data_IF_229114856846
#
_entry.id   IF_229114856846
#
_cell.length_a   1.000
_cell.length_b   1.000
_cell.length_c   1.000
_cell.angle_alpha   90.00
_cell.angle_beta   90.00
_cell.angle_gamma   90.00
#
_symmetry.space_group_name_H-M   'P 1'
#
loop_
_entity.id
_entity.type
_entity.pdbx_description
1 polymer ?
#
# COMPACT_ATOMS: atom_id res chain seq x y z
N UNK A 1 -12.44 -41.74 38.76
CA UNK A 1 -11.82 -42.77 37.70
C UNK A 1 -11.20 -41.94 36.51
N UNK A 2 -10.05 -42.02 36.92
CA UNK A 2 -9.10 -41.03 35.77
C UNK A 2 -8.58 -41.61 34.31
N UNK A 3 -9.03 -41.22 33.14
CA UNK A 3 -8.71 -41.57 31.94
C UNK A 3 -7.82 -40.53 31.42
N UNK A 4 -6.17 -40.34 31.36
CA UNK A 4 -5.32 -39.98 30.84
C UNK A 4 -5.31 -39.82 29.54
N UNK A 5 -5.46 -38.96 28.51
CA UNK A 5 -5.32 -39.50 27.26
C UNK A 5 -4.42 -38.72 26.61
N UNK A 6 -3.20 -39.85 26.25
CA UNK A 6 -1.27 -39.59 25.40
C UNK A 6 -1.85 -39.07 24.52
N UNK A 7 -1.24 -38.15 23.86
CA UNK A 7 -0.85 -37.33 22.74
C UNK A 7 -0.03 -38.71 22.21
N UNK A 8 -0.35 -38.81 21.13
CA UNK A 8 0.94 -39.20 20.21
C UNK A 8 0.71 -38.51 19.20
N UNK A 9 2.17 -38.23 18.99
CA UNK A 9 2.68 -37.30 18.14
C UNK A 9 2.94 -38.22 16.77
N UNK A 10 2.12 -38.35 15.80
CA UNK A 10 2.63 -39.01 14.36
C UNK A 10 3.81 -38.17 13.60
N UNK A 11 4.59 -38.66 13.47
CA UNK A 11 6.39 -38.14 12.75
C UNK A 11 5.65 -38.72 11.50
N UNK A 12 5.67 -38.06 10.15
CA UNK A 12 5.65 -38.37 8.93
C UNK A 12 7.59 -38.62 8.93
N UNK A 13 7.56 -39.82 8.38
CA UNK A 13 8.78 -40.18 7.48
C UNK A 13 8.45 -40.08 6.26
N UNK A 14 9.59 -39.75 5.83
CA UNK A 14 9.71 -39.31 4.23
C UNK A 14 9.91 -40.81 3.68
N UNK A 15 9.32 -41.47 2.98
CA UNK A 15 9.89 -42.43 2.50
C UNK A 15 10.31 -42.58 1.11
N UNK A 16 11.39 -41.54 0.56
CA UNK A 16 12.04 -41.53 -0.47
C UNK A 16 13.32 -42.01 -0.49
N UNK A 17 13.47 -43.31 -0.97
CA UNK A 17 15.32 -43.80 -1.17
C UNK A 17 16.16 -43.56 -1.48
N UNK A 18 15.74 -42.36 -2.77
CA UNK A 18 17.00 -41.28 -3.14
C UNK A 18 17.75 -40.21 -2.68
N UNK A 19 16.95 -39.61 -1.09
CA UNK A 19 17.21 -38.95 -0.61
C UNK A 19 18.50 -38.87 0.02
N UNK A 20 19.86 -38.22 -0.77
CA UNK A 20 21.18 -38.18 0.06
C UNK A 20 21.28 -37.32 1.07
N UNK A 21 21.48 -37.55 2.22
CA UNK A 21 21.89 -36.40 3.77
C UNK A 21 23.19 -36.29 3.05
N UNK A 22 23.53 -34.79 3.11
CA UNK A 22 24.94 -34.33 3.45
C UNK A 22 25.12 -34.48 4.27
N UNK A 23 26.69 -34.94 4.93
CA UNK A 23 27.45 -35.23 6.01
C UNK A 23 27.70 -34.03 6.51
N UNK A 24 27.13 -33.67 7.63
CA UNK A 24 27.86 -33.19 8.55
C UNK A 24 29.31 -33.12 8.61
N UNK A 25 29.67 -31.93 8.41
CA UNK A 25 30.90 -31.80 8.33
C UNK A 25 31.75 -31.27 10.09
N UNK A 26 31.95 -31.68 11.05
CA UNK A 26 32.18 -31.24 12.24
C UNK A 26 33.60 -30.65 12.18
N UNK A 27 33.70 -29.55 12.24
CA UNK A 27 34.58 -28.58 12.60
C UNK A 27 35.09 -28.37 13.95
N UNK A 28 36.17 -29.03 14.47
CA UNK A 28 36.95 -28.93 15.79
C UNK A 28 37.45 -27.72 15.46
N UNK A 29 37.43 -27.22 17.13
CA UNK A 29 38.09 -26.25 17.76
C UNK A 29 39.47 -25.72 17.50
N UNK A 30 40.00 -27.11 16.92
CA UNK A 30 41.98 -27.22 17.19
C UNK A 30 42.16 -26.76 15.49
N UNK A 31 41.15 -26.46 14.04
CA UNK A 31 41.59 -26.28 12.90
C UNK A 31 41.26 -25.03 13.14
N UNK A 32 41.04 -24.19 13.77
CA UNK A 32 41.02 -22.31 13.95
C UNK A 32 41.76 -21.27 14.66
N UNK A 33 42.74 -22.04 15.11
CA UNK A 33 44.02 -21.57 15.76
C UNK A 33 45.03 -21.63 14.71
N UNK A 34 45.41 -22.38 13.62
CA UNK A 34 46.70 -22.56 12.62
C UNK A 34 46.50 -21.56 11.57
N UNK A 35 45.79 -20.53 11.08
CA UNK A 35 45.74 -20.34 10.11
C UNK A 35 45.71 -18.42 10.28
N UNK A 36 46.54 -18.02 11.63
CA UNK A 36 46.23 -16.82 12.00
C UNK A 36 48.37 -16.32 12.12
N UNK A 37 49.18 -17.14 11.19
CA UNK A 37 50.46 -17.01 11.74
C UNK A 37 51.04 -17.08 10.30
N UNK A 38 50.13 -15.89 9.35
CA UNK A 38 51.63 -16.20 7.82
C UNK A 38 51.14 -14.89 7.06
N UNK A 39 50.66 -14.22 7.68
CA UNK A 39 49.83 -12.89 6.88
C UNK A 39 50.04 -11.35 7.43
N UNK A 40 51.16 -11.12 7.95
CA UNK A 40 51.82 -9.85 8.69
C UNK A 40 52.88 -9.08 7.82
N UNK A 41 52.37 -8.47 6.77
CA UNK A 41 53.32 -7.72 5.97
C UNK A 41 52.25 -7.15 4.65
N UNK A 42 51.57 -6.60 4.45
CA UNK A 42 51.00 -6.23 3.17
C UNK A 42 50.10 -5.27 3.38
N UNK A 43 49.58 -5.33 4.68
CA UNK A 43 48.23 -4.84 4.81
C UNK A 43 48.68 -3.24 5.49
N UNK A 44 48.96 -2.10 4.84
CA UNK A 44 49.40 -0.72 5.26
C UNK A 44 49.05 0.19 3.99
N UNK A 45 48.55 -0.25 3.02
CA UNK A 45 47.84 0.72 1.56
C UNK A 45 47.10 0.38 1.46
N UNK A 46 45.85 -0.04 2.14
CA UNK A 46 44.26 0.26 1.50
C UNK A 46 43.09 0.89 2.29
N UNK A 47 43.72 1.64 3.19
CA UNK A 47 42.47 2.12 4.40
C UNK A 47 42.13 3.46 2.69
N UNK A 48 41.86 3.69 1.68
CA UNK A 48 41.23 4.34 1.53
C UNK A 48 39.55 4.25 1.76
N UNK A 49 38.82 5.12 2.88
CA UNK A 49 37.24 5.08 2.97
C UNK A 49 37.00 5.10 1.25
N UNK A 50 36.21 4.01 1.03
CA UNK A 50 35.44 3.85 0.11
C UNK A 50 34.29 5.04 0.09
N UNK A 51 34.86 6.10 -1.30
CA UNK A 51 34.17 7.15 -0.85
C UNK A 51 32.60 7.03 -0.91
N UNK A 52 31.76 7.69 -0.23
CA UNK A 52 30.78 7.60 0.08
C UNK A 52 30.27 8.21 -1.36
N UNK A 53 29.68 7.19 -2.72
CA UNK A 53 29.16 8.12 -3.60
C UNK A 53 27.93 9.17 -3.37
N UNK A 54 28.38 10.16 -3.97
CA UNK A 54 27.16 11.10 -3.98
C UNK A 54 25.90 10.51 -3.70
N UNK A 55 25.38 11.11 -2.58
CA UNK A 55 24.08 10.46 -2.52
C UNK A 55 22.83 10.77 -3.66
N UNK A 56 22.71 9.70 -4.69
CA UNK A 56 22.05 9.96 -5.93
C UNK A 56 21.11 11.20 -5.45
N UNK A 57 20.55 12.55 -6.02
CA UNK A 57 19.35 13.32 -5.30
C UNK A 57 18.02 12.32 -5.74
N UNK A 58 17.58 12.67 -4.27
CA UNK A 58 16.27 12.08 -4.25
C UNK A 58 15.20 12.16 -5.62
N UNK A 59 15.11 11.05 -6.07
CA UNK A 59 14.18 11.36 -7.03
C UNK A 59 12.50 11.16 -7.13
N UNK A 60 12.72 9.69 -6.42
CA UNK A 60 11.06 8.63 -6.10
C UNK A 60 10.04 9.74 -5.90
N UNK A 61 8.86 9.18 -6.31
CA UNK A 61 7.38 9.54 -5.57
C UNK A 61 7.11 8.74 -4.95
N UNK A 62 6.63 8.49 -3.87
CA UNK A 62 6.07 7.58 -2.60
C UNK A 62 4.50 7.98 -2.67
N UNK A 63 3.63 7.15 -3.23
CA UNK A 63 2.20 7.58 -3.30
C UNK A 63 1.70 6.63 -1.87
N UNK A 64 2.41 6.34 -1.00
CA UNK A 64 1.63 5.43 -0.14
C UNK A 64 2.79 5.63 1.21
N UNK A 65 2.29 6.80 1.88
CA UNK A 65 3.37 7.33 3.05
C UNK A 65 2.07 7.96 3.90
N UNK A 66 1.86 7.40 5.05
CA UNK A 66 1.08 7.50 6.19
C UNK A 66 1.38 8.79 6.97
N UNK A 67 0.39 9.73 7.20
CA UNK A 67 0.80 10.48 8.05
C UNK A 67 -0.20 10.41 9.03
N UNK A 68 -0.10 11.13 10.87
CA UNK A 68 -1.00 11.07 11.94
C UNK A 68 -0.91 12.12 12.51
N UNK A 69 -2.14 12.58 12.38
CA UNK A 69 -2.34 14.16 12.92
C UNK A 69 -2.56 13.99 14.73
N UNK A 70 -2.02 15.09 15.51
CA UNK A 70 -2.71 14.86 17.02
C UNK A 70 -3.70 14.62 17.20
N UNK A 71 -4.82 15.15 16.27
CA UNK A 71 -6.56 14.80 16.75
C UNK A 71 -6.41 12.80 16.63
N UNK A 72 -5.67 12.63 15.10
CA UNK A 72 -6.18 10.96 15.02
C UNK A 72 -5.12 10.29 15.98
N UNK A 73 -4.20 10.36 16.48
CA UNK A 73 -3.17 9.98 17.12
C UNK A 73 -4.21 9.98 18.70
N UNK A 74 -4.38 10.97 19.26
CA UNK A 74 -5.83 10.86 20.13
C UNK A 74 -7.35 9.88 20.03
N UNK A 75 -7.54 10.00 18.60
CA UNK A 75 -8.51 9.19 18.60
C UNK A 75 -8.55 7.97 18.25
N UNK A 76 -6.99 7.26 17.83
CA UNK A 76 -6.68 5.99 17.93
C UNK A 76 -6.27 5.15 19.19
N UNK A 77 -5.76 6.22 19.78
CA UNK A 77 -5.03 5.46 21.57
C UNK A 77 -6.11 5.26 22.09
N UNK A 78 -5.75 3.81 22.82
CA UNK A 78 -6.16 2.82 23.52
C UNK A 78 -7.75 2.40 22.87
N UNK A 79 -8.08 2.17 20.97
CA UNK A 79 -8.72 1.07 20.68
C UNK A 79 -8.24 0.59 20.18
N UNK A 80 -8.67 -0.60 19.79
CA UNK A 80 -8.13 -2.02 19.48
C UNK A 80 -7.60 -1.76 17.87
N UNK A 81 -8.27 -1.13 17.21
CA UNK A 81 -7.82 -0.87 15.99
C UNK A 81 -6.62 0.48 15.65
N UNK A 82 -6.12 0.84 17.06
CA UNK A 82 -4.98 1.92 17.24
C UNK A 82 -3.86 0.71 17.01
N UNK A 83 -2.77 1.35 15.72
CA UNK A 83 -1.70 0.41 15.53
C UNK A 83 -0.40 1.55 15.61
N UNK A 84 0.31 0.81 16.26
CA UNK A 84 1.93 1.25 16.99
C UNK A 84 2.08 2.45 16.73
N UNK A 85 2.48 1.68 15.04
CA UNK A 85 3.86 2.68 14.10
C UNK A 85 3.13 3.88 13.73
N UNK A 86 1.31 3.92 13.82
CA UNK A 86 1.04 5.27 13.57
C UNK A 86 0.60 6.38 14.83
N UNK A 87 0.66 5.60 16.01
CA UNK A 87 0.85 6.31 17.08
C UNK A 87 1.92 6.91 17.59
N UNK A 88 2.99 6.12 17.21
CA UNK A 88 4.46 6.64 17.35
C UNK A 88 5.09 7.58 15.54
N UNK A 89 4.13 8.09 15.27
CA UNK A 89 4.73 8.74 13.89
C UNK A 89 5.64 9.60 14.41
N UNK A 90 6.04 10.89 13.51
CA UNK A 90 6.57 12.15 13.60
C UNK A 90 7.24 12.38 12.06
N UNK A 91 7.12 13.50 11.94
CA UNK A 91 7.39 14.23 10.57
C UNK A 91 9.10 13.86 10.32
N UNK A 92 10.03 13.92 11.63
CA UNK A 92 11.44 13.56 11.46
C UNK A 92 11.95 12.01 11.20
N UNK A 93 10.60 10.78 11.32
CA UNK A 93 10.51 10.06 11.08
C UNK A 93 10.53 9.72 9.87
N UNK A 94 9.46 10.49 8.71
CA UNK A 94 8.94 10.59 7.36
C UNK A 94 10.34 10.51 6.88
N UNK A 95 10.88 11.95 7.34
CA UNK A 95 11.63 12.91 6.40
C UNK A 95 12.96 12.02 6.48
N UNK A 96 13.75 11.16 7.65
CA UNK A 96 14.46 10.69 7.77
C UNK A 96 14.44 9.40 6.73
N UNK A 97 13.22 8.53 6.74
CA UNK A 97 13.12 7.10 5.81
C UNK A 97 12.94 7.76 4.28
N UNK A 98 12.30 8.79 4.30
CA UNK A 98 12.28 9.47 2.69
C UNK A 98 14.23 9.63 2.41
N UNK A 99 15.08 10.45 3.09
CA UNK A 99 16.05 10.41 2.91
C UNK A 99 16.91 9.12 2.59
N UNK A 100 16.52 8.33 3.23
CA UNK A 100 17.05 6.70 3.53
C UNK A 100 16.96 6.48 2.23
N UNK A 101 15.85 6.54 1.67
CA UNK A 101 15.12 5.49 0.87
C UNK A 101 14.82 6.25 -0.34
N UNK A 102 16.01 7.42 -0.78
CA UNK A 102 15.75 8.44 -1.95
C UNK A 102 15.06 8.60 -2.35
N UNK A 103 13.67 9.27 -1.70
CA UNK A 103 12.19 9.62 -2.09
C UNK A 103 12.20 11.11 -2.36
N UNK A 104 12.37 11.78 -3.07
CA UNK A 104 12.06 13.09 -3.18
C UNK A 104 10.82 13.70 -2.29
N UNK A 105 9.52 13.13 -2.66
CA UNK A 105 7.83 13.47 -2.21
C UNK A 105 7.58 12.33 -1.84
N UNK A 106 6.83 12.31 -0.66
CA UNK A 106 5.76 11.60 -0.36
C UNK A 106 4.13 12.26 -0.26
N UNK A 107 3.86 11.92 -0.99
CA UNK A 107 2.27 11.82 -0.83
C UNK A 107 1.41 11.24 0.25
N UNK A 108 1.48 11.98 1.42
CA UNK A 108 0.54 11.48 2.78
C UNK A 108 -0.52 11.31 2.67
N UNK A 109 -1.01 10.37 3.73
CA UNK A 109 -2.56 9.94 3.58
C UNK A 109 -2.89 9.50 5.16
N UNK A 110 -4.01 9.25 5.01
CA UNK A 110 -4.29 8.62 6.55
C UNK A 110 -4.71 6.85 6.53
N UNK A 111 -4.28 6.37 7.25
CA UNK A 111 -4.35 4.77 7.33
C UNK A 111 -5.71 4.80 7.84
N UNK A 112 -6.62 3.06 8.31
CA UNK A 112 -7.11 2.39 8.93
C UNK A 112 -6.46 3.22 10.47
N UNK A 113 -7.54 3.68 11.17
CA UNK A 113 -9.47 3.00 11.13
C UNK A 113 -10.38 4.46 10.32
N UNK A 114 -9.73 5.17 9.66
CA UNK A 114 -9.99 6.63 9.08
C UNK A 114 -10.48 7.17 10.57
N UNK A 115 -11.53 8.32 10.24
CA UNK A 115 -12.22 9.32 10.61
C UNK A 115 -13.40 9.16 11.42
N UNK A 116 -13.88 7.80 10.91
CA UNK A 116 -15.11 8.21 11.65
C UNK A 116 -15.71 6.63 12.83
N UNK A 117 -15.75 7.28 14.14
CA UNK A 117 -16.12 6.43 14.62
C UNK A 117 -17.66 6.49 15.44
N UNK A 118 -18.04 6.95 14.61
CA UNK A 118 -20.26 6.60 14.94
C UNK A 118 -20.96 8.36 15.01
N UNK A 119 -19.73 9.41 15.17
CA UNK A 119 -20.46 10.21 15.28
C UNK A 119 -19.94 11.58 13.90
N UNK A 120 -20.89 11.77 13.11
CA UNK A 120 -20.53 12.38 11.78
C UNK A 120 -19.90 13.97 11.95
N UNK A 121 -20.15 14.31 13.18
CA UNK A 121 -19.45 16.06 13.38
C UNK A 121 -18.18 15.73 14.04
N UNK A 122 -17.97 14.79 14.85
CA UNK A 122 -16.48 14.53 15.20
C UNK A 122 -15.99 13.93 13.78
N UNK A 123 -16.15 13.18 12.93
CA UNK A 123 -15.32 12.90 12.09
C UNK A 123 -15.28 13.86 10.66
N UNK A 124 -16.05 14.59 10.83
CA UNK A 124 -15.85 16.01 9.76
C UNK A 124 -14.92 16.97 10.51
N UNK A 125 -14.70 17.42 11.77
CA UNK A 125 -13.93 17.73 12.73
C UNK A 125 -12.61 17.53 12.65
N UNK A 126 -12.33 15.86 12.61
CA UNK A 126 -11.27 15.09 12.68
C UNK A 126 -10.18 15.19 11.15
N UNK A 127 -11.46 14.91 9.75
CA UNK A 127 -11.20 14.80 8.67
C UNK A 127 -10.52 16.17 8.63
N UNK A 128 -11.23 18.02 8.86
CA UNK A 128 -10.70 19.04 8.44
C UNK A 128 -9.24 18.75 9.22
N UNK A 129 -9.29 18.71 10.59
CA UNK A 129 -8.01 19.08 11.18
C UNK A 129 -6.67 17.96 10.65
N UNK A 130 -7.16 17.02 10.33
CA UNK A 130 -6.10 15.88 9.53
C UNK A 130 -5.36 16.73 8.26
N UNK A 131 -6.43 17.11 7.24
CA UNK A 131 -6.16 17.98 6.03
C UNK A 131 -5.31 18.93 6.40
N UNK A 132 -5.65 20.06 7.32
CA UNK A 132 -4.92 21.04 7.28
C UNK A 132 -3.60 20.76 8.22
N UNK A 133 -3.54 20.01 8.64
CA UNK A 133 -2.83 19.48 9.63
C UNK A 133 -1.01 19.00 8.38
N UNK A 134 -1.87 18.20 7.10
CA UNK A 134 -1.36 18.03 5.98
C UNK A 134 -0.63 18.98 5.18
N UNK A 135 -1.67 19.81 5.17
CA UNK A 135 -1.14 21.12 4.70
C UNK A 135 0.14 22.12 4.96
N UNK A 136 0.02 22.11 6.30
CA UNK A 136 0.77 22.87 7.20
C UNK A 136 2.23 21.81 6.89
N UNK A 137 2.23 20.70 6.89
CA UNK A 137 3.01 19.80 6.39
C UNK A 137 3.90 20.61 5.38
N UNK A 138 2.77 20.38 4.01
CA UNK A 138 3.22 20.68 2.78
C UNK A 138 4.35 22.02 2.89
N UNK A 139 3.77 23.14 2.97
CA UNK A 139 4.19 24.58 3.43
C UNK A 139 5.53 24.50 4.25
N UNK A 140 5.59 23.84 5.40
CA UNK A 140 6.87 23.83 6.39
C UNK A 140 8.41 23.10 5.41
N UNK A 141 7.56 21.94 4.86
CA UNK A 141 8.69 21.20 3.87
C UNK A 141 8.30 21.35 2.77
N UNK A 142 8.46 22.10 1.93
CA UNK A 142 8.06 22.59 0.03
C UNK A 142 9.20 21.42 -0.43
N UNK A 143 8.26 20.59 -1.38
CA UNK A 143 8.48 19.80 -2.11
C UNK A 143 8.92 17.85 -1.58
N UNK A 144 8.99 18.20 -0.10
CA UNK A 144 9.12 17.04 0.52
C UNK A 144 7.80 16.35 0.41
N UNK A 145 6.64 16.95 0.68
CA UNK A 145 5.03 16.23 1.07
C UNK A 145 3.61 16.71 -0.13
N UNK A 146 3.24 15.95 -0.18
CA UNK A 146 2.13 16.22 -1.03
C UNK A 146 0.61 15.77 0.23
N UNK A 147 -0.31 15.54 -0.40
CA UNK A 147 -1.17 14.63 0.34
C UNK A 147 -2.61 14.45 -0.60
N UNK A 148 -3.11 13.08 -0.65
CA UNK A 148 -4.50 12.33 -0.50
C UNK A 148 -5.08 13.06 0.19
N UNK A 149 -5.99 13.86 0.38
CA UNK A 149 -6.71 14.49 1.58
C UNK A 149 -7.76 13.24 1.98
N UNK A 150 -8.30 13.56 3.52
CA UNK A 150 -8.92 12.61 3.85
C UNK A 150 -10.65 13.37 4.07
N UNK A 151 -11.44 11.95 3.69
CA UNK A 151 -12.64 12.67 3.90
C UNK A 151 -13.78 11.73 4.75
N UNK A 152 -14.78 12.40 5.67
CA UNK A 152 -15.50 12.03 6.46
C UNK A 152 -16.68 11.51 5.99
N UNK A 153 -16.73 10.04 5.18
CA UNK A 153 -17.47 9.02 4.86
C UNK A 153 -17.57 8.06 6.20
N UNK A 154 -19.18 7.45 6.29
CA UNK A 154 -20.16 8.07 5.43
C UNK A 154 -21.07 8.62 5.24
N UNK A 155 -20.49 10.18 5.96
CA UNK A 155 -20.96 11.25 5.70
C UNK A 155 -21.10 11.42 4.23
N UNK A 156 -22.21 11.63 2.77
CA UNK A 156 -21.73 12.29 1.81
C UNK A 156 -21.68 13.79 2.11
N UNK A 157 -22.76 14.20 2.56
CA UNK A 157 -22.85 15.81 2.32
C UNK A 157 -21.41 16.21 2.89
N UNK A 158 -20.88 16.36 4.17
CA UNK A 158 -20.12 16.45 4.93
C UNK A 158 -18.87 15.75 4.29
N UNK A 159 -18.65 14.77 3.43
CA UNK A 159 -17.63 14.45 1.94
C UNK A 159 -17.57 15.26 1.01
N UNK A 160 -18.63 15.93 0.40
CA UNK A 160 -18.83 16.78 -0.26
C UNK A 160 -17.70 17.90 -0.82
N UNK A 161 -18.49 18.68 1.16
CA UNK A 161 -17.73 19.75 1.24
C UNK A 161 -16.37 19.43 1.96
N UNK A 162 -15.56 18.49 2.41
CA UNK A 162 -14.06 18.54 2.44
C UNK A 162 -13.80 18.39 1.22
N UNK A 163 -13.93 17.69 0.03
CA UNK A 163 -13.33 17.21 -1.30
C UNK A 163 -13.12 19.06 -1.74
N UNK A 164 -14.72 19.82 -1.89
CA UNK A 164 -14.39 21.22 -2.56
C UNK A 164 -13.18 21.58 -1.67
N UNK A 165 -13.32 21.88 -0.24
CA UNK A 165 -11.82 22.88 0.62
C UNK A 165 -10.97 22.13 0.04
N UNK A 166 -10.50 20.86 0.53
CA UNK A 166 -9.18 20.16 -0.06
C UNK A 166 -8.77 20.34 -1.48
N UNK A 167 -9.52 20.27 -2.31
CA UNK A 167 -9.15 20.55 -3.50
C UNK A 167 -9.00 21.57 -4.25
N UNK A 168 -9.78 22.59 -3.21
CA UNK A 168 -10.06 24.30 -4.59
C UNK A 168 -9.20 25.19 -3.36
N UNK A 169 -9.33 24.71 -2.16
CA UNK A 169 -8.54 25.72 -0.97
C UNK A 169 -7.19 25.35 -0.71
N UNK A 170 -6.92 24.04 0.00
CA UNK A 170 -5.78 23.09 0.69
C UNK A 170 -5.01 23.49 -0.84
N UNK A 171 -5.43 22.74 -2.11
CA UNK A 171 -4.54 22.47 -3.24
C UNK A 171 -4.08 20.81 -3.16
N UNK A 172 -4.66 20.04 -2.23
CA UNK A 172 -4.44 18.74 -2.51
C UNK A 172 -4.40 18.44 -3.91
N UNK A 173 -3.58 17.08 -3.43
CA UNK A 173 -3.16 16.01 -4.99
C UNK A 173 -4.01 15.52 -5.36
N UNK A 174 -5.00 14.45 -4.18
CA UNK A 174 -6.45 13.99 -4.66
C UNK A 174 -7.52 13.52 -3.18
N UNK A 175 -7.76 12.64 -3.13
CA UNK A 175 -8.93 12.19 -2.16
C UNK A 175 -7.98 11.02 -1.90
N UNK A 176 -8.07 10.63 -0.42
CA UNK A 176 -7.49 9.26 0.11
C UNK A 176 -9.44 8.65 0.67
N UNK A 177 -9.72 7.74 0.38
CA UNK A 177 -10.62 7.13 0.52
C UNK A 177 -10.51 5.62 1.31
N UNK A 178 -11.20 5.48 2.18
CA UNK A 178 -11.17 4.04 2.78
C UNK A 178 -11.90 2.76 1.40
N UNK A 179 -11.73 1.71 1.70
CA UNK A 179 -12.45 0.88 0.87
C UNK A 179 -14.00 0.10 1.42
N UNK A 180 -13.43 0.09 2.15
CA UNK A 180 -15.24 0.11 2.78
C UNK A 180 -15.46 1.50 4.00
N UNK A 181 -17.15 1.73 4.15
CA UNK A 181 -17.26 2.31 5.03
C UNK A 181 -18.95 1.64 5.74
N UNK A 182 -18.92 1.00 6.95
CA UNK A 182 -19.77 0.70 7.70
C UNK A 182 -20.20 -0.34 6.66
N UNK A 183 -19.59 -1.34 6.26
CA UNK A 183 -20.02 -2.53 5.15
C UNK A 183 -20.30 -2.17 3.94
N UNK A 184 -19.95 -1.20 3.57
CA UNK A 184 -20.65 -0.51 2.31
C UNK A 184 -19.03 -0.28 1.33
N UNK A 185 -18.79 -1.16 0.49
CA UNK A 185 -17.72 -0.56 -0.57
C UNK A 185 -18.01 0.36 -1.73
N UNK A 186 -16.92 1.38 -1.97
CA UNK A 186 -16.74 2.15 -3.48
C UNK A 186 -18.02 2.15 -3.95
N UNK A 187 -18.25 0.78 -4.76
CA UNK A 187 -19.24 1.09 -5.66
C UNK A 187 -20.63 1.10 -5.05
N UNK A 188 -21.13 0.79 -3.94
CA UNK A 188 -21.94 1.06 -3.17
C UNK A 188 -22.94 2.50 -3.67
N UNK A 189 -24.22 2.53 -4.11
CA UNK A 189 -25.29 3.26 -4.62
C UNK A 189 -25.03 4.55 -3.67
N UNK A 190 -24.66 4.49 -2.13
CA UNK A 190 -24.96 5.34 -1.08
C UNK A 190 -23.86 6.82 -1.30
N UNK A 191 -22.72 5.92 -2.18
CA UNK A 191 -21.28 6.57 -2.44
C UNK A 191 -21.60 7.32 -4.26
N UNK A 192 -22.61 7.30 -4.25
CA UNK A 192 -22.90 7.84 -6.40
C UNK A 192 -22.82 9.12 -6.09
N UNK A 193 -22.84 10.20 -5.02
CA UNK A 193 -22.62 11.53 -4.93
C UNK A 193 -21.72 11.96 -4.94
N UNK A 194 -20.64 11.12 -4.50
CA UNK A 194 -19.22 11.56 -4.29
C UNK A 194 -18.79 10.90 -5.50
N UNK A 195 -19.06 9.60 -5.98
CA UNK A 195 -18.15 9.44 -7.10
C UNK A 195 -18.39 10.61 -8.78
N UNK A 196 -19.65 10.71 -8.59
CA UNK A 196 -20.25 11.91 -9.42
C UNK A 196 -19.01 13.22 -9.54
N UNK A 197 -18.88 13.61 -8.30
CA UNK A 197 -18.30 14.76 -8.04
C UNK A 197 -16.80 14.81 -8.12
N UNK A 198 -16.06 13.38 -8.11
CA UNK A 198 -14.77 12.87 -8.17
C UNK A 198 -14.47 13.12 -9.59
N UNK A 199 -15.55 12.50 -10.31
CA UNK A 199 -15.30 12.00 -11.95
C UNK A 199 -15.57 13.56 -12.66
N UNK A 200 -16.21 14.55 -12.07
CA UNK A 200 -16.58 15.57 -12.39
C UNK A 200 -15.25 16.35 -12.43
N UNK A 201 -14.54 16.29 -11.48
CA UNK A 201 -12.67 16.97 -11.34
C UNK A 201 -11.99 15.94 -11.86
N UNK A 202 -12.15 15.02 -12.37
CA UNK A 202 -10.70 13.93 -12.95
C UNK A 202 -10.15 14.15 -11.63
N UNK A 203 -10.50 13.78 -10.59
CA UNK A 203 -9.57 13.51 -9.45
C UNK A 203 -8.89 12.06 -9.24
N UNK A 204 -7.86 11.96 -8.62
CA UNK A 204 -6.74 10.89 -8.07
C UNK A 204 -7.72 10.36 -7.36
N UNK A 205 -7.64 9.70 -6.90
CA UNK A 205 -8.43 8.76 -5.47
C UNK A 205 -7.59 7.61 -5.23
N UNK A 206 -6.67 7.77 -4.49
CA UNK A 206 -5.90 6.84 -3.40
C UNK A 206 -7.06 5.92 -2.46
N UNK A 207 -7.22 4.72 -2.43
CA UNK A 207 -7.75 3.63 -1.87
C UNK A 207 -6.57 2.91 -0.99
N UNK A 208 -7.28 2.91 0.55
CA UNK A 208 -6.79 2.02 1.66
C UNK A 208 -7.23 1.11 1.76
N UNK A 209 -6.96 0.04 2.38
CA UNK A 209 -7.70 -1.11 2.90
C UNK A 209 -8.31 -1.22 4.31
N UNK A 210 -9.31 -1.62 4.34
CA UNK A 210 -10.20 -1.55 5.70
C UNK A 210 -10.36 -2.81 6.42
N UNK A 211 -10.11 -3.09 7.60
CA UNK A 211 -10.11 -4.52 8.29
C UNK A 211 -11.77 -4.22 9.21
N UNK A 212 -12.88 -5.19 7.75
CA UNK A 212 -14.06 -5.36 8.14
C UNK A 212 -14.48 -6.01 9.36
N UNK A 213 -15.71 -5.13 9.83
CA UNK A 213 -16.00 -5.99 10.71
C UNK A 213 -16.76 -7.38 10.98
N UNK A 214 -16.64 -7.71 9.58
CA UNK A 214 -17.32 -9.14 9.30
C UNK A 214 -16.59 -10.07 9.47
N UNK A 215 -15.49 -9.55 9.34
CA UNK A 215 -14.37 -11.01 8.79
C UNK A 215 -12.99 -10.47 10.50
N UNK A 216 -13.72 -9.72 11.61
CA UNK A 216 -12.81 -10.20 12.58
C UNK A 216 -12.39 -11.31 12.79
N UNK A 217 -10.83 -11.81 13.06
CA UNK A 217 -11.23 -13.32 13.78
C UNK A 217 -11.70 -14.79 13.49
N UNK A 218 -11.58 -13.90 11.84
CA UNK A 218 -12.45 -15.18 11.03
C UNK A 218 -11.11 -16.84 11.27
N UNK A 219 -10.14 -16.64 10.97
CA UNK A 219 -9.41 -17.42 11.36
C UNK A 219 -8.08 -17.43 12.32
N UNK A 220 -8.96 -17.72 13.47
CA UNK A 220 -8.14 -18.09 15.28
C UNK A 220 -6.28 -17.62 14.80
N UNK A 221 -5.85 -17.16 15.55
CA UNK A 221 -4.27 -17.21 15.94
C UNK A 221 -3.53 -16.90 14.66
N UNK A 222 -4.23 -16.12 13.74
CA UNK A 222 -3.77 -15.34 12.14
C UNK A 222 -3.77 -14.26 12.36
N UNK A 223 -2.90 -12.95 12.32
CA UNK A 223 -3.01 -11.96 12.23
C UNK A 223 -4.00 -11.43 11.48
N UNK A 224 -4.79 -10.66 11.33
CA UNK A 224 -5.71 -9.96 10.38
C UNK A 224 -5.42 -9.22 9.20
N UNK A 225 -4.57 -8.50 9.40
CA UNK A 225 -3.69 -7.78 7.96
C UNK A 225 -3.69 -8.64 6.93
N UNK A 226 -2.91 -10.01 7.52
CA UNK A 226 -2.08 -10.66 5.86
C UNK A 226 -2.81 -11.35 5.37
N UNK A 227 -4.64 -11.48 6.11
CA UNK A 227 -5.61 -11.91 4.53
C UNK A 227 -6.21 -10.88 4.18
N UNK A 228 -6.82 -10.03 5.03
CA UNK A 228 -7.67 -8.53 5.04
C UNK A 228 -7.50 -7.60 4.22
N UNK A 229 -6.73 -7.26 4.63
CA UNK A 229 -6.04 -5.82 3.79
C UNK A 229 -5.86 -6.22 2.31
N UNK A 230 -5.24 -6.97 1.47
CA UNK A 230 -5.58 -7.54 0.43
C UNK A 230 -6.75 -8.18 -0.14
N UNK A 231 -7.64 -8.93 0.58
CA UNK A 231 -8.81 -9.32 0.20
C UNK A 231 -9.77 -8.08 0.53
N UNK A 232 -9.69 -6.88 1.01
CA UNK A 232 -10.39 -5.91 1.41
C UNK A 232 -10.40 -4.48 0.05
N UNK A 233 -9.05 -4.61 -0.39
CA UNK A 233 -8.68 -3.80 -1.42
C UNK A 233 -9.66 -4.65 -2.77
N UNK A 234 -9.24 -6.23 -2.71
CA UNK A 234 -10.30 -6.87 -3.82
C UNK A 234 -11.71 -6.53 -3.95
N UNK A 235 -12.10 -6.54 -2.83
CA UNK A 235 -13.89 -6.10 -2.29
C UNK A 235 -14.16 -5.13 -3.24
N UNK A 236 -13.50 -3.74 -3.00
CA UNK A 236 -14.00 -2.66 -3.19
C UNK A 236 -13.63 -2.89 -4.60
N UNK A 237 -12.18 -3.21 -5.54
CA UNK A 237 -12.40 -3.33 -7.43
C UNK A 237 -13.57 -4.18 -8.02
N UNK A 238 -14.04 -5.57 -7.24
CA UNK A 238 -14.93 -5.89 -7.44
C UNK A 238 -16.51 -5.23 -7.68
N UNK A 239 -16.55 -4.51 -6.41
CA UNK A 239 -17.76 -3.70 -6.13
C UNK A 239 -17.65 -2.28 -7.12
N UNK A 240 -16.58 -1.94 -7.44
CA UNK A 240 -16.74 -0.40 -8.38
C UNK A 240 -16.95 -1.13 -9.90
N UNK A 241 -16.33 -2.60 -10.22
CA UNK A 241 -16.70 -3.04 -11.23
C UNK A 241 -18.17 -3.44 -11.22
N UNK A 242 -18.75 -4.47 -10.47
CA UNK A 242 -19.64 -4.97 -10.97
C UNK A 242 -21.15 -4.31 -10.60
N UNK A 243 -20.40 -2.74 -9.86
CA UNK A 243 -21.85 -2.18 -10.09
C UNK A 243 -22.03 -1.29 -11.71
N UNK A 244 -20.89 -1.15 -11.77
CA UNK A 244 -20.90 -0.31 -13.01
C UNK A 244 -20.08 1.34 -12.89
N UNK A 245 -19.85 1.50 -11.77
CA UNK A 245 -19.11 2.51 -11.63
C UNK A 245 -18.08 3.09 -12.44
N UNK A 246 -16.86 1.77 -12.31
CA UNK A 246 -15.93 1.76 -13.05
C UNK A 246 -16.26 2.53 -14.81
N UNK A 247 -17.46 1.82 -15.46
CA UNK A 247 -18.11 2.54 -16.30
C UNK A 247 -18.44 4.24 -16.46
N UNK A 248 -19.29 4.23 -15.47
CA UNK A 248 -20.13 5.22 -15.30
C UNK A 248 -19.80 6.57 -14.89
N UNK A 249 -18.33 6.25 -14.07
CA UNK A 249 -17.38 7.25 -13.39
C UNK A 249 -15.78 7.06 -14.04
N UNK A 250 -15.62 7.24 -15.68
CA UNK A 250 -14.56 6.70 -16.58
C UNK A 250 -13.44 7.86 -16.00
N UNK A 251 -13.32 9.35 -15.33
CA UNK A 251 -12.41 10.33 -14.98
C UNK A 251 -12.09 10.17 -14.29
N UNK A 252 -12.46 9.51 -12.98
CA UNK A 252 -11.78 9.15 -11.70
C UNK A 252 -10.55 8.30 -11.69
N UNK A 253 -9.23 8.61 -11.35
CA UNK A 253 -7.86 8.05 -11.72
C UNK A 253 -7.90 7.37 -10.54
N UNK A 254 -7.94 6.07 -10.52
CA UNK A 254 -7.67 5.13 -9.09
C UNK A 254 -6.67 4.78 -8.92
N UNK A 255 -6.28 5.09 -7.56
CA UNK A 255 -4.81 4.25 -7.13
C UNK A 255 -5.29 3.27 -5.98
N UNK A 256 -4.98 1.95 -6.65
CA UNK A 256 -5.27 1.03 -5.27
C UNK A 256 -4.09 0.38 -4.82
N UNK A 257 -4.00 0.34 -3.64
CA UNK A 257 -2.67 0.09 -2.49
C UNK A 257 -3.09 -1.41 -2.45
N UNK A 258 -1.59 -2.02 -2.62
CA UNK A 258 -0.84 -3.25 -2.52
C UNK A 258 -1.26 -3.77 -3.50
N UNK A 259 -0.82 -3.63 -4.79
CA UNK A 259 -1.01 -3.96 -5.87
C UNK A 259 -2.38 -4.42 -6.30
N UNK A 260 -3.47 -3.85 -5.65
CA UNK A 260 -4.60 -4.48 -5.86
C UNK A 260 -4.92 -5.30 -5.21
N UNK A 261 -4.47 -5.87 -4.30
CA UNK A 261 -4.36 -6.80 -3.54
C UNK A 261 -4.66 -8.03 -3.98
N UNK A 262 -5.38 -9.01 -4.08
CA UNK A 262 -5.91 -10.36 -4.69
C UNK A 262 -6.72 -10.26 -5.90
N UNK A 263 -6.89 -9.41 -6.66
CA UNK A 263 -7.72 -9.03 -7.66
C UNK A 263 -7.17 -8.98 -9.00
N UNK A 264 -5.68 -8.71 -9.37
CA UNK A 264 -5.10 -9.40 -10.27
C UNK A 264 -4.78 -10.80 -10.39
N UNK A 265 -4.92 -11.60 -9.15
CA UNK A 265 -4.88 -12.79 -9.28
C UNK A 265 -6.03 -13.74 -9.65
N UNK A 266 -7.31 -12.98 -9.01
CA UNK A 266 -8.92 -13.72 -9.82
C UNK A 266 -9.14 -13.21 -10.69
N UNK A 267 -8.35 -12.58 -11.68
CA UNK A 267 -8.97 -12.28 -12.98
C UNK A 267 -9.94 -12.75 -13.73
N UNK A 268 -9.10 -13.84 -13.96
CA UNK A 268 -9.99 -15.22 -14.55
C UNK A 268 -10.90 -14.97 -13.97
N UNK A 269 -11.32 -15.38 -12.47
CA UNK A 269 -12.78 -15.81 -11.76
C UNK A 269 -13.69 -14.10 -12.14
N UNK A 270 -12.80 -13.25 -12.50
CA UNK A 270 -13.89 -12.32 -12.55
C UNK A 270 -14.22 -12.18 -14.13
N UNK A 271 -13.21 -12.46 -14.96
CA UNK A 271 -14.07 -12.64 -17.10
C UNK A 271 -14.89 -14.28 -17.16
N UNK A 272 -14.78 -14.98 -16.10
CA UNK A 272 -15.77 -15.93 -16.22
C UNK A 272 -16.82 -15.94 -15.56
N UNK A 273 -17.17 -15.65 -14.21
CA UNK A 273 -18.48 -15.52 -13.93
C UNK A 273 -19.04 -14.23 -14.46
N UNK A 274 -18.69 -13.08 -15.07
CA UNK A 274 -18.94 -11.91 -15.85
C UNK A 274 -19.73 -12.64 -17.24
N UNK A 275 -19.36 -13.60 -17.97
CA UNK A 275 -19.45 -14.09 -19.09
C UNK A 275 -20.68 -15.05 -18.73
N UNK A 276 -20.41 -15.59 -17.68
CA UNK A 276 -21.74 -16.18 -17.30
C UNK A 276 -22.91 -15.34 -16.69
N UNK A 277 -22.28 -14.00 -16.68
CA UNK A 277 -23.63 -13.45 -15.67
C UNK A 277 -24.30 -12.16 -17.03
N UNK A 278 -25.59 -13.02 -17.86
CA UNK A 278 -25.57 -11.37 -18.70
C UNK A 278 -26.08 -10.06 -18.08
N UNK A 279 -26.88 -10.00 -17.03
CA UNK A 279 -27.41 -9.03 -16.21
C UNK A 279 -26.01 -8.08 -15.97
N UNK A 280 -25.03 -8.39 -16.07
CA UNK A 280 -23.67 -7.77 -15.24
C UNK A 280 -23.16 -7.26 -16.79
N UNK A 281 -23.57 -7.63 -18.11
CA UNK A 281 -22.74 -6.87 -19.25
C UNK A 281 -23.04 -5.49 -19.44
N UNK A 282 -23.74 -5.41 -19.62
CA UNK A 282 -24.28 -3.59 -19.52
C UNK A 282 -23.80 -2.75 -18.64
N UNK A 283 -23.26 -2.96 -17.62
CA UNK A 283 -22.84 -2.50 -16.48
C UNK A 283 -20.99 -2.44 -16.93
N UNK A 284 -20.13 -3.35 -17.42
CA UNK A 284 -19.66 -3.37 -18.13
C UNK A 284 -19.11 -3.91 -19.57
N UNK A 285 -19.60 -2.81 -19.98
CA UNK A 285 -18.97 -3.59 -21.95
C UNK A 285 -18.48 -4.08 -22.34
N UNK A 286 -17.33 -3.43 -21.57
CA UNK A 286 -15.53 -3.56 -22.47
C UNK A 286 -15.03 -5.06 -21.57
N UNK A 287 -15.75 -5.71 -20.55
CA UNK A 287 -15.53 -6.39 -19.93
C UNK A 287 -14.71 -5.99 -18.38
N UNK A 288 -14.55 -6.63 -17.51
CA UNK A 288 -13.61 -6.51 -16.22
C UNK A 288 -12.02 -6.22 -16.20
N UNK A 289 -11.60 -6.97 -17.23
CA UNK A 289 -10.29 -6.92 -17.65
C UNK A 289 -9.71 -5.20 -18.38
N UNK A 290 -11.02 -4.77 -19.34
CA UNK A 290 -10.37 -3.22 -19.62
C UNK A 290 -10.63 -1.93 -18.70
N UNK A 291 -11.15 -2.65 -17.52
CA UNK A 291 -11.54 -1.54 -16.13
C UNK A 291 -10.24 -1.58 -15.69
N UNK A 292 -10.16 -2.49 -14.94
CA UNK A 292 -9.04 -3.20 -14.04
C UNK A 292 -7.50 -2.43 -15.09
N UNK A 293 -7.32 -2.37 -16.41
CA UNK A 293 -6.38 -2.05 -16.78
C UNK A 293 -6.06 -0.75 -17.10
N UNK A 294 -7.28 -0.21 -16.78
CA UNK A 294 -7.44 1.75 -16.47
C UNK A 294 -6.76 2.60 -15.16
N UNK A 295 -6.70 1.03 -14.07
CA UNK A 295 -6.26 1.82 -12.75
C UNK A 295 -4.55 1.84 -12.45
N UNK A 296 -4.69 2.22 -11.69
CA UNK A 296 -3.22 2.19 -11.14
C UNK A 296 -3.43 1.99 -9.54
N UNK A 297 -1.81 1.10 -9.49
CA UNK A 297 -1.71 0.09 -8.21
C UNK A 297 -0.77 0.63 -7.87
N UNK A 298 -0.23 0.41 -6.23
CA UNK A 298 1.08 0.94 -5.79
C UNK A 298 1.92 -0.47 -5.26
N UNK A 299 2.93 -0.15 -4.93
CA UNK A 299 3.90 -1.22 -5.00
C UNK A 299 4.09 -1.96 -3.15
N UNK A 300 2.99 -1.17 -2.44
CA UNK A 300 3.30 -0.91 -1.39
C UNK A 300 2.96 -2.52 -0.62
N UNK A 301 3.69 -3.09 0.16
CA UNK A 301 3.73 -4.63 0.31
C UNK A 301 3.65 -5.35 -0.51
N UNK A 302 4.18 -5.16 -1.69
CA UNK A 302 3.98 -5.90 -2.96
C UNK A 302 5.28 -6.24 -3.58
N UNK A 303 6.09 -6.00 -3.10
CA UNK A 303 7.33 -5.83 -3.98
C UNK A 303 8.00 -6.65 -4.20
N UNK A 304 7.72 -7.91 -4.01
CA UNK A 304 7.45 -9.81 -4.57
C UNK A 304 7.27 -9.87 -5.65
N UNK A 305 8.33 -11.17 -6.21
CA UNK A 305 8.24 -11.82 -7.43
C UNK A 305 6.40 -12.22 -7.66
N UNK A 306 5.74 -12.79 -6.20
CA UNK A 306 4.24 -13.12 -6.07
C UNK A 306 3.08 -12.40 -6.52
N UNK A 307 2.97 -11.35 -5.78
CA UNK A 307 2.20 -10.11 -6.26
C UNK A 307 2.67 -9.54 -7.53
N UNK A 308 3.83 -8.79 -7.88
CA UNK A 308 3.80 -8.43 -9.10
C UNK A 308 3.87 -9.46 -10.12
N UNK A 309 4.34 -10.95 -10.34
CA UNK A 309 4.22 -11.34 -11.57
C UNK A 309 2.74 -11.50 -11.78
N UNK A 310 1.62 -11.46 -11.01
CA UNK A 310 0.20 -11.13 -11.14
C UNK A 310 -0.19 -10.04 -11.76
N UNK A 311 0.29 -9.11 -11.26
CA UNK A 311 -0.40 -7.35 -11.48
C UNK A 311 0.39 -7.33 -13.04
N UNK A 312 1.93 -7.84 -13.06
CA UNK A 312 2.27 -6.99 -14.41
C UNK A 312 1.74 -8.04 -15.35
N UNK A 313 0.82 -9.02 -15.62
CA UNK A 313 0.23 -9.87 -16.42
C UNK A 313 -0.97 -9.25 -16.99
N UNK A 314 -1.42 -8.30 -15.90
CA UNK A 314 -2.86 -8.04 -15.66
C UNK A 314 -2.51 -6.00 -16.36
N UNK A 315 -1.43 -5.54 -16.03
CA UNK A 315 -1.31 -3.98 -16.46
C UNK A 315 0.40 -3.84 -16.69
N UNK A 316 0.40 -3.06 -17.57
CA UNK A 316 2.05 -2.61 -18.06
C UNK A 316 2.86 -1.73 -16.83
N UNK A 317 4.11 -1.00 -16.63
CA UNK A 317 4.23 -0.66 -15.85
C UNK A 317 4.40 0.58 -15.59
N UNK A 318 3.57 1.41 -16.80
CA UNK A 318 3.47 2.53 -16.70
C UNK A 318 1.54 2.63 -15.71
N UNK A 319 1.19 1.75 -14.87
CA UNK A 319 0.02 1.64 -14.56
C UNK A 319 0.60 1.36 -12.77
N UNK A 320 2.21 1.31 -12.46
CA UNK A 320 2.71 0.58 -11.51
C UNK A 320 3.19 2.08 -10.58
N UNK A 321 3.00 2.55 -9.42
CA UNK A 321 3.50 3.57 -8.43
C UNK A 321 4.66 3.01 -7.37
N UNK A 322 5.56 3.76 -7.41
CA UNK A 322 5.87 3.66 -6.51
C UNK A 322 5.47 3.67 -4.85
N UNK A 323 5.09 2.98 -4.19
CA UNK A 323 4.31 3.01 -2.20
C UNK A 323 5.02 2.23 -1.24
N UNK A 324 4.99 2.94 -0.29
CA UNK A 324 5.74 2.32 0.53
C UNK A 324 5.08 1.62 1.80
N UNK A 325 4.11 2.42 2.13
CA UNK A 325 3.41 1.36 3.46
C UNK A 325 4.15 2.36 4.85
N UNK A 326 4.90 3.63 4.30
CA UNK A 326 5.41 4.01 5.29
C UNK A 326 4.50 4.70 7.21
N UNK A 327 4.13 3.97 8.00
CA UNK A 327 5.70 3.77 8.84
C UNK A 327 5.64 2.17 9.03
N UNK A 328 4.75 1.59 8.31
CA UNK A 328 5.06 0.00 8.61
C UNK A 328 5.97 -0.64 7.69
N UNK A 329 6.26 0.06 6.53
CA UNK A 329 7.70 -0.65 5.79
C UNK A 329 8.25 0.79 5.34
N UNK A 330 9.94 0.44 5.46
CA UNK A 330 10.62 1.44 4.82
C UNK A 330 10.62 1.45 3.30
N UNK A 331 10.83 2.95 3.09
CA UNK A 331 11.33 3.25 1.50
C UNK A 331 12.17 2.44 1.00
N UNK A 332 13.79 2.65 1.70
CA UNK A 332 14.85 2.22 1.25
C UNK A 332 14.84 0.45 0.86
N UNK A 333 13.81 -0.36 1.96
CA UNK A 333 13.54 -1.53 1.44
C UNK A 333 12.38 -1.66 0.53
N UNK A 334 11.36 -0.97 0.09
CA UNK A 334 10.75 -1.17 -0.88
C UNK A 334 11.46 -0.72 -2.36
N UNK A 335 12.48 -0.10 -2.51
CA UNK A 335 13.56 0.45 -3.24
C UNK A 335 14.41 -0.95 -3.69
N UNK A 336 14.75 -1.74 -2.84
CA UNK A 336 15.80 -2.54 -2.49
C UNK A 336 14.39 -3.51 -3.29
N UNK A 337 13.60 -4.55 -2.89
CA UNK A 337 12.61 -5.44 -3.21
C UNK A 337 11.85 -5.52 -4.96
N UNK A 338 12.15 -3.63 -5.32
CA UNK A 338 11.66 -3.52 -7.00
C UNK A 338 12.97 -4.33 -7.40
N UNK A 339 13.90 -3.60 -7.06
CA UNK A 339 15.17 -4.32 -8.32
C UNK A 339 15.46 -5.49 -7.80
N UNK A 340 15.66 -6.43 -6.67
CA UNK A 340 15.62 -7.30 -6.31
C UNK A 340 15.04 -8.72 -7.27
N UNK A 341 13.67 -7.82 -7.49
CA UNK A 341 12.57 -8.82 -8.19
C UNK A 341 12.95 -9.28 -9.55
N UNK A 342 13.64 -8.47 -10.14
CA UNK A 342 14.27 -8.99 -11.75
C UNK A 342 13.24 -8.58 -12.55
N UNK A 343 11.76 -8.28 -12.42
CA UNK A 343 10.69 -7.88 -12.95
C UNK A 343 10.68 -6.98 -14.24
N UNK A 344 11.66 -5.88 -13.86
CA UNK A 344 11.71 -4.60 -14.41
C UNK A 344 13.31 -3.93 -15.09
N UNK A 345 13.05 -3.64 -15.97
CA UNK A 345 14.16 -2.93 -16.48
C UNK A 345 14.31 -1.70 -15.78
N UNK A 346 15.80 -0.97 -15.63
CA UNK A 346 15.88 0.37 -15.23
C UNK A 346 15.25 1.54 -15.89
N UNK A 347 14.69 1.61 -16.98
CA UNK A 347 14.05 2.42 -17.78
C UNK A 347 12.60 2.44 -16.86
N UNK A 348 12.24 1.39 -16.54
CA UNK A 348 10.40 0.78 -16.04
C UNK A 348 10.59 0.96 -14.65
N UNK A 349 11.71 0.84 -14.04
CA UNK A 349 12.15 1.17 -12.38
C UNK A 349 11.82 2.60 -12.47
N UNK A 350 12.59 3.48 -13.40
CA UNK A 350 12.19 5.13 -13.29
C UNK A 350 10.77 5.47 -12.89
N UNK A 351 9.88 4.68 -14.21
CA UNK A 351 8.76 5.04 -14.44
C UNK A 351 8.07 4.80 -13.61
N UNK A 352 7.87 3.61 -12.57
CA UNK A 352 7.06 3.24 -11.84
C UNK A 352 7.96 4.21 -10.17
N UNK A 353 8.91 4.40 -9.95
CA UNK A 353 9.66 5.28 -9.22
C UNK A 353 9.21 6.68 -9.20
N UNK A 354 8.71 7.44 -10.21
CA UNK A 354 8.45 8.67 -10.39
C UNK A 354 7.67 8.80 -11.54
N UNK A 355 7.78 8.76 -12.76
CA UNK A 355 6.94 9.39 -14.05
C UNK A 355 5.68 8.91 -13.86
N UNK A 356 5.23 7.87 -13.57
CA UNK A 356 3.59 7.34 -13.52
C UNK A 356 2.84 8.65 -12.27
N UNK A 357 3.74 8.71 -11.25
CA UNK A 357 3.20 9.84 -9.81
C UNK A 357 3.42 11.24 -11.03
N UNK A 358 4.41 11.62 -11.50
CA UNK A 358 4.01 12.82 -12.36
C UNK A 358 3.29 12.83 -13.09
N UNK A 359 2.66 11.85 -14.04
CA UNK A 359 1.49 11.87 -14.94
C UNK A 359 0.51 12.37 -14.57
N UNK A 360 0.22 11.73 -13.19
CA UNK A 360 -1.00 12.38 -12.10
C UNK A 360 -0.96 13.23 -11.49
N UNK A 361 0.06 13.70 -11.26
CA UNK A 361 0.52 14.37 -10.23
C UNK A 361 1.08 15.82 -11.00
N UNK A 362 1.00 16.83 -12.20
CA UNK A 362 1.84 17.06 -13.07
C UNK A 362 3.07 18.46 -12.39
N UNK A 363 2.22 18.63 -10.66
CA UNK A 363 3.26 19.32 -9.98
C UNK A 363 4.04 19.67 -9.60
N UNK A 364 4.59 17.90 -9.68
CA UNK A 364 6.12 17.47 -9.28
C UNK A 364 6.86 16.62 -10.33
N UNK A 365 6.58 17.51 -11.50
CA UNK A 365 7.36 17.43 -12.73
C UNK A 365 9.17 18.07 -12.76
N UNK A 366 9.06 19.08 -11.93
CA UNK A 366 10.26 19.72 -11.67
C UNK A 366 11.54 19.06 -10.91
#
# INVERSE_FOLDING_TARGET
MHLALRSERQVFACQDPDHVHSRAVSCTRRRFLGAFAGLGAAALLADRPAGAQPADKPVRIDVHHHLSSPGFIAEISGRRTGQVPLMKWTVAQSLEDMDQGGVATSILSISEPSVFFGNFDAARRLARETNEFGAKLIADHPGRFGMFATVPLPDVDGTLREIEYTLDTLKMDGICMMTDYQGKFLGDAAFRPVLEELNRRQAVVYTHPFRNDCCRNLVPDVFEPLIELGTDTTRTIASLLFSGSAEQFPNIKWIFSHAGGTAPFLMQRFTYYFGARKDLQPRLPKGPAYYMQRFHYDTANAMTIHPLASLTKLVTPTQILFGTDFPFLTAKATAAGLREVGLFSTAELQTIERENAVRLMPRYKS
#
